data_IF_023000829434
#
_entry.id   IF_023000829434
#
_cell.length_a   1.000
_cell.length_b   1.000
_cell.length_c   1.000
_cell.angle_alpha   90.00
_cell.angle_beta   90.00
_cell.angle_gamma   90.00
#
_symmetry.space_group_name_H-M   'P 1'
#
loop_
_entity.id
_entity.type
_entity.pdbx_description
1 polymer ?
#
# COMPACT_ATOMS: atom_id res chain seq x y z
N UNK A 1 -13.88 -28.65 -26.14
CA UNK A 1 -12.53 -27.84 -25.83
C UNK A 1 -12.92 -27.45 -24.77
N UNK A 2 -12.86 -27.23 -23.71
CA UNK A 2 -13.04 -27.28 -22.50
C UNK A 2 -12.61 -25.22 -22.34
N UNK A 3 -13.71 -24.37 -22.34
CA UNK A 3 -13.36 -23.02 -22.29
C UNK A 3 -12.87 -22.89 -20.83
N UNK A 4 -11.34 -23.36 -20.17
CA UNK A 4 -10.83 -22.35 -19.35
C UNK A 4 -11.72 -21.25 -19.20
N UNK A 5 -12.42 -20.75 -17.88
CA UNK A 5 -12.32 -19.52 -17.60
C UNK A 5 -11.36 -18.50 -18.31
N UNK A 6 -11.71 -17.29 -18.87
CA UNK A 6 -11.07 -16.08 -18.50
C UNK A 6 -10.89 -15.74 -17.89
N UNK A 7 -10.53 -16.34 -16.41
CA UNK A 7 -10.00 -15.51 -15.04
C UNK A 7 -9.46 -14.72 -15.50
N UNK A 8 -10.41 -13.10 -14.78
CA UNK A 8 -10.04 -11.84 -15.77
C UNK A 8 -8.65 -11.45 -15.38
N UNK A 9 -7.76 -11.62 -16.76
CA UNK A 9 -6.79 -11.11 -16.65
C UNK A 9 -6.55 -10.15 -16.66
N UNK A 10 -7.74 -8.76 -16.45
CA UNK A 10 -7.83 -7.58 -15.91
C UNK A 10 -7.42 -7.56 -14.09
N UNK A 11 -7.71 -8.07 -13.81
CA UNK A 11 -8.26 -8.50 -12.21
C UNK A 11 -6.88 -9.05 -11.52
N UNK A 12 -6.10 -10.24 -12.49
CA UNK A 12 -4.64 -10.28 -12.17
C UNK A 12 -3.89 -9.26 -12.18
N UNK A 13 -3.55 -8.69 -13.16
CA UNK A 13 -2.69 -7.25 -13.70
C UNK A 13 -3.45 -6.09 -12.25
N UNK A 14 -4.49 -6.14 -12.13
CA UNK A 14 -4.89 -5.27 -11.16
C UNK A 14 -4.09 -5.43 -9.69
N UNK A 15 -4.29 -6.97 -9.61
CA UNK A 15 -3.97 -6.83 -7.45
C UNK A 15 -2.67 -7.15 -8.26
N UNK A 16 -1.70 -7.28 -8.96
CA UNK A 16 -0.27 -7.49 -9.15
C UNK A 16 -0.08 -5.53 -8.78
N UNK A 17 -0.46 -4.68 -9.56
CA UNK A 17 -0.15 -3.38 -9.85
C UNK A 17 -0.36 -2.79 -8.22
N UNK A 18 -1.89 -3.11 -7.55
CA UNK A 18 -1.66 -3.16 -6.27
C UNK A 18 -1.23 -3.26 -5.11
N UNK A 19 -0.47 -4.48 -5.84
CA UNK A 19 0.87 -5.00 -4.30
C UNK A 19 2.00 -4.18 -4.90
N UNK A 20 2.45 -3.73 -5.98
CA UNK A 20 3.28 -2.99 -6.15
C UNK A 20 3.41 -1.50 -5.58
N UNK A 21 2.14 -1.07 -5.63
CA UNK A 21 1.67 0.18 -5.07
C UNK A 21 1.82 -0.05 -3.25
N UNK A 22 1.23 -0.60 -3.20
CA UNK A 22 1.37 -1.26 -1.47
C UNK A 22 2.79 -1.29 -1.31
N UNK A 23 3.56 -2.20 -1.87
CA UNK A 23 5.37 -2.17 -1.36
C UNK A 23 5.78 -0.88 -1.28
N UNK A 24 5.59 0.07 -2.62
CA UNK A 24 5.99 1.57 -2.40
C UNK A 24 5.57 2.27 -1.23
N UNK A 25 4.52 2.05 -1.19
CA UNK A 25 3.94 2.88 0.36
C UNK A 25 4.60 2.31 1.80
N UNK A 26 4.65 1.21 1.84
CA UNK A 26 5.94 0.20 2.86
C UNK A 26 7.15 1.29 3.39
N UNK A 27 8.05 1.27 1.75
CA UNK A 27 8.99 1.89 1.41
C UNK A 27 9.27 3.08 2.06
N UNK A 28 8.28 4.28 1.28
CA UNK A 28 8.32 5.33 2.03
C UNK A 28 7.84 5.36 3.12
N UNK A 29 7.46 4.78 3.90
CA UNK A 29 6.93 4.49 5.29
C UNK A 29 8.55 4.35 6.36
N UNK A 30 8.97 3.62 5.65
CA UNK A 30 10.21 3.10 6.14
C UNK A 30 11.25 4.59 6.60
N UNK A 31 11.62 5.39 5.16
CA UNK A 31 11.77 6.00 5.22
C UNK A 31 11.82 7.42 5.70
N UNK A 32 10.01 7.47 5.32
CA UNK A 32 9.60 9.04 6.25
C UNK A 32 10.09 8.41 8.23
N UNK A 33 10.26 7.40 8.66
CA UNK A 33 10.19 6.86 10.02
C UNK A 33 11.42 7.03 10.26
N UNK A 34 12.72 6.86 9.02
CA UNK A 34 13.93 7.10 9.23
C UNK A 34 14.41 8.14 9.72
N UNK A 35 13.47 9.10 9.08
CA UNK A 35 13.93 10.86 9.01
C UNK A 35 13.23 11.12 10.06
N UNK A 36 12.64 10.92 10.69
CA UNK A 36 11.66 11.32 11.86
C UNK A 36 12.76 10.73 12.97
N UNK A 37 13.43 9.89 12.93
CA UNK A 37 14.37 9.29 14.13
C UNK A 37 15.40 10.18 14.57
N UNK A 38 15.72 10.61 12.74
CA UNK A 38 17.02 11.69 13.00
C UNK A 38 16.41 13.13 12.96
N UNK A 39 15.12 13.60 13.17
CA UNK A 39 15.16 14.76 13.69
C UNK A 39 15.55 15.11 14.96
N UNK A 40 15.86 16.61 15.76
CA UNK A 40 15.54 17.09 16.61
C UNK A 40 13.76 16.83 17.29
N UNK A 41 13.34 16.59 18.24
CA UNK A 41 12.02 16.38 18.85
C UNK A 41 11.58 17.87 18.70
N UNK A 42 10.51 18.28 18.70
CA UNK A 42 9.25 19.21 18.89
C UNK A 42 9.91 20.43 17.84
N UNK A 43 9.86 19.99 16.82
CA UNK A 43 9.27 21.60 15.23
C UNK A 43 8.00 21.02 14.91
N UNK A 44 7.56 21.82 14.00
CA UNK A 44 6.29 21.71 13.45
C UNK A 44 6.87 20.57 12.28
N UNK A 45 8.21 20.55 11.49
CA UNK A 45 8.38 19.44 10.57
C UNK A 45 8.13 18.28 11.24
N UNK A 46 8.54 17.93 12.91
CA UNK A 46 7.93 17.02 13.20
C UNK A 46 6.86 16.27 13.39
N UNK A 47 5.93 17.66 13.70
CA UNK A 47 4.84 16.72 13.56
C UNK A 47 4.05 16.87 12.48
N UNK A 48 4.86 17.31 11.49
CA UNK A 48 4.05 16.98 9.98
C UNK A 48 4.62 15.84 9.75
N UNK A 49 5.70 15.55 9.74
CA UNK A 49 6.23 14.13 9.15
C UNK A 49 5.40 12.80 9.76
N UNK A 50 5.26 13.00 11.31
CA UNK A 50 4.18 12.31 11.84
C UNK A 50 2.88 11.98 11.59
N UNK A 51 2.30 13.39 11.02
CA UNK A 51 1.38 13.31 10.63
C UNK A 51 0.69 12.43 8.83
N UNK A 52 1.89 12.73 8.37
CA UNK A 52 2.26 12.24 7.14
C UNK A 52 2.10 10.33 7.31
N UNK A 53 3.34 10.28 8.27
CA UNK A 53 3.41 8.76 8.73
C UNK A 53 2.10 8.10 9.13
N UNK A 54 1.08 8.93 9.71
CA UNK A 54 0.12 8.36 10.12
C UNK A 54 -0.82 8.05 8.92
N UNK A 55 -0.62 9.28 8.02
CA UNK A 55 -2.10 9.05 6.97
C UNK A 55 -1.16 7.65 6.02
N UNK A 56 0.12 7.93 6.21
CA UNK A 56 0.52 6.63 4.86
C UNK A 56 0.00 5.19 5.41
N UNK A 57 -0.28 4.72 6.48
CA UNK A 57 -0.75 4.28 7.76
C UNK A 57 -1.94 4.04 7.04
N UNK A 58 -3.25 4.52 6.78
CA UNK A 58 -4.41 4.65 6.89
C UNK A 58 -4.46 3.88 5.05
N UNK A 59 -3.83 4.83 4.44
CA UNK A 59 -4.26 4.38 3.15
C UNK A 59 -3.16 3.10 2.48
N UNK A 60 -2.20 2.59 3.91
CA UNK A 60 -1.44 1.08 3.59
C UNK A 60 -2.68 -0.15 3.60
N UNK A 61 -3.42 0.50 5.09
CA UNK A 61 -4.64 -0.40 5.44
C UNK A 61 -5.82 -0.06 4.32
N UNK A 62 -5.57 1.10 3.61
CA UNK A 62 -7.26 0.50 2.52
C UNK A 62 -6.78 0.01 1.35
N UNK A 63 -5.18 -0.17 0.58
CA UNK A 63 -4.42 -0.63 0.00
C UNK A 63 -4.73 -2.16 0.62
N UNK A 64 -4.11 -2.65 1.54
CA UNK A 64 -4.43 -4.05 1.84
C UNK A 64 -5.72 -4.59 1.52
N UNK A 65 -6.73 -3.75 2.07
CA UNK A 65 -8.64 -4.20 1.94
C UNK A 65 -8.61 -4.04 0.15
N UNK A 66 -8.27 -3.71 -0.68
CA UNK A 66 -8.51 -3.36 -2.02
C UNK A 66 -8.11 -4.85 -2.50
N UNK A 67 -6.90 -5.17 -2.05
CA UNK A 67 -5.97 -6.62 -2.43
C UNK A 67 -6.63 -7.64 -2.21
N UNK A 68 -7.29 -7.61 -0.76
CA UNK A 68 -7.76 -8.81 -0.59
C UNK A 68 -9.18 -8.95 -0.96
N UNK A 69 -9.83 -7.85 -1.69
CA UNK A 69 -11.11 -7.82 -2.87
C UNK A 69 -10.65 -7.99 -3.85
N UNK A 70 -9.71 -7.94 -4.62
CA UNK A 70 -9.10 -8.18 -5.32
C UNK A 70 -8.78 -10.09 -5.44
N UNK A 71 -8.10 -10.56 -5.31
CA UNK A 71 -8.10 -11.71 -4.43
C UNK A 71 -9.09 -12.51 -4.44
N UNK A 72 -10.12 -12.11 -3.76
CA UNK A 72 -11.43 -12.80 -3.09
C UNK A 72 -12.30 -12.95 -4.73
N UNK A 73 -12.42 -11.92 -5.45
CA UNK A 73 -13.05 -11.55 -6.69
C UNK A 73 -12.17 -12.52 -7.81
N UNK A 74 -10.86 -12.67 -7.85
CA UNK A 74 -10.15 -12.99 -8.78
C UNK A 74 -9.75 -14.82 -8.60
N UNK A 75 -10.36 -15.40 -7.59
CA UNK A 75 -10.09 -16.73 -6.72
C UNK A 75 -8.44 -16.44 -6.91
N UNK A 76 -7.53 -15.66 -6.59
CA UNK A 76 -5.91 -15.41 -6.68
C UNK A 76 -5.33 -16.17 -4.85
#
# INVERSE_FOLDING_TARGET
MSSVPLRDRRLEDLHAGLHDVMRLVELEHQVLRGRLDTLRADTDGVKTLEGVIVLGSVVHQKLTHLLALCRDAGDL
#
